data_IF_037740497816
#
_entry.id   IF_037740497816
#
_cell.length_a   1.000
_cell.length_b   1.000
_cell.length_c   1.000
_cell.angle_alpha   90.00
_cell.angle_beta   90.00
_cell.angle_gamma   90.00
#
_symmetry.space_group_name_H-M   'P 1'
#
loop_
_entity.id
_entity.type
_entity.pdbx_description
1 polymer ?
#
# COMPACT_ATOMS: atom_id res chain seq x y z
N UNK A 1 7.85 12.81 23.80
CA UNK A 1 8.60 11.87 24.20
C UNK A 1 9.51 11.11 23.03
N UNK A 2 8.47 10.14 22.52
CA UNK A 2 8.96 9.14 21.33
C UNK A 2 9.57 9.35 20.15
N UNK A 3 9.23 10.68 19.89
CA UNK A 3 9.87 10.91 18.47
C UNK A 3 11.20 11.97 19.31
N UNK A 4 11.19 11.69 20.12
CA UNK A 4 12.58 12.04 20.88
C UNK A 4 13.40 11.31 20.84
N UNK A 5 13.12 9.93 20.65
CA UNK A 5 13.84 8.82 20.98
C UNK A 5 14.05 8.59 19.91
N UNK A 6 13.29 8.51 18.41
CA UNK A 6 13.54 8.47 17.08
C UNK A 6 14.64 9.60 16.42
N UNK A 7 14.94 10.35 17.42
CA UNK A 7 16.11 11.18 16.52
C UNK A 7 17.18 11.67 17.22
N UNK A 8 17.50 10.16 18.48
CA UNK A 8 19.09 10.10 18.98
C UNK A 8 19.53 8.70 18.60
N UNK A 9 20.53 8.91 18.14
CA UNK A 9 21.40 7.49 17.15
C UNK A 9 21.66 6.32 18.55
N UNK A 10 21.49 7.04 19.61
CA UNK A 10 21.80 6.09 20.80
C UNK A 10 20.85 5.47 21.42
N UNK A 11 19.55 5.60 20.81
CA UNK A 11 18.51 4.73 21.13
C UNK A 11 18.04 4.37 19.55
N UNK A 12 18.69 3.91 18.82
CA UNK A 12 18.40 3.32 17.61
C UNK A 12 17.64 1.73 18.01
N UNK A 13 18.06 1.46 18.93
CA UNK A 13 17.41 -0.14 19.22
C UNK A 13 16.12 -0.13 19.43
N UNK A 14 15.65 0.93 19.98
CA UNK A 14 14.33 1.41 20.56
C UNK A 14 13.34 1.68 19.55
N UNK A 15 13.67 2.55 18.27
CA UNK A 15 12.99 2.93 17.62
C UNK A 15 11.77 1.94 16.67
N UNK A 16 11.95 0.65 16.43
CA UNK A 16 10.67 -0.10 16.58
C UNK A 16 9.31 0.12 17.42
N UNK A 17 10.05 -0.46 18.71
CA UNK A 17 9.00 0.19 19.59
C UNK A 17 8.68 1.68 20.00
N UNK A 18 9.00 2.43 19.58
CA UNK A 18 8.55 3.65 20.06
C UNK A 18 7.64 4.11 18.99
N UNK A 19 8.29 3.76 17.48
CA UNK A 19 7.15 3.80 16.01
C UNK A 19 5.82 3.08 16.39
N UNK A 20 5.91 1.61 16.79
CA UNK A 20 4.88 0.69 17.32
C UNK A 20 3.87 1.69 18.20
N UNK A 21 4.61 2.14 18.99
CA UNK A 21 3.54 3.15 19.97
C UNK A 21 3.23 4.39 19.28
N UNK A 22 3.91 5.17 18.82
CA UNK A 22 3.07 5.92 18.29
C UNK A 22 1.87 6.02 16.96
N UNK A 23 1.91 4.42 16.38
CA UNK A 23 0.73 4.06 15.22
C UNK A 23 0.07 4.08 16.20
N UNK A 24 -0.49 3.06 17.45
CA UNK A 24 -1.34 3.07 18.69
C UNK A 24 -1.63 4.27 18.82
N UNK A 25 -0.77 5.34 18.96
CA UNK A 25 -1.54 6.70 19.74
C UNK A 25 -2.03 7.61 18.29
N UNK A 26 -1.80 7.47 17.23
CA UNK A 26 -2.19 8.01 15.90
C UNK A 26 -3.54 7.60 15.85
N UNK A 27 -4.32 6.91 16.09
CA UNK A 27 -5.59 6.77 15.84
C UNK A 27 -6.24 7.56 16.06
N UNK A 28 -6.22 8.35 16.48
CA UNK A 28 -7.01 9.53 16.68
C UNK A 28 -6.80 11.03 16.20
N UNK A 29 -7.03 12.18 15.89
CA UNK A 29 -7.01 13.49 15.20
C UNK A 29 -5.67 13.81 16.23
N UNK A 30 -6.10 13.97 17.49
CA UNK A 30 -5.60 14.70 18.69
C UNK A 30 -3.82 14.02 18.43
N UNK A 31 -3.68 12.50 18.21
CA UNK A 31 -2.11 12.15 18.35
C UNK A 31 -1.27 12.55 17.16
N UNK A 32 -2.14 12.54 16.09
CA UNK A 32 -1.61 13.25 14.61
C UNK A 32 -1.34 14.47 14.74
N UNK A 33 -2.26 15.45 15.54
CA UNK A 33 -1.75 16.77 15.93
C UNK A 33 -0.90 17.09 16.32
N UNK A 34 -0.58 16.29 17.24
CA UNK A 34 0.47 16.50 18.14
C UNK A 34 2.02 15.75 17.61
N UNK A 35 1.84 14.77 16.57
CA UNK A 35 2.89 14.50 16.18
C UNK A 35 3.15 15.47 14.83
N UNK A 36 2.37 16.01 14.36
CA UNK A 36 3.02 16.73 13.20
C UNK A 36 3.29 18.14 13.78
N UNK A 37 3.11 18.89 15.18
CA UNK A 37 3.84 19.84 15.80
C UNK A 37 5.05 19.08 16.28
N UNK A 38 5.52 18.19 16.36
CA UNK A 38 7.04 17.61 16.22
C UNK A 38 7.77 17.47 15.36
N UNK A 39 7.57 17.79 14.17
CA UNK A 39 8.14 17.44 12.81
C UNK A 39 7.94 15.94 12.65
N UNK A 40 6.85 15.18 13.35
CA UNK A 40 6.93 14.06 12.84
C UNK A 40 6.90 13.63 11.49
N UNK A 41 6.22 14.04 10.90
CA UNK A 41 6.45 13.40 9.55
C UNK A 41 7.66 13.46 8.95
N UNK A 42 8.61 14.70 8.93
CA UNK A 42 9.71 15.08 8.52
C UNK A 42 10.93 14.05 9.50
N UNK A 43 10.27 12.95 10.60
CA UNK A 43 11.34 12.54 11.13
C UNK A 43 10.63 11.10 10.17
N UNK A 44 9.46 10.69 10.44
CA UNK A 44 9.03 9.48 9.66
C UNK A 44 9.91 9.30 8.11
N UNK A 45 9.64 10.33 7.14
CA UNK A 45 10.37 10.75 6.46
C UNK A 45 11.48 10.04 5.82
N UNK A 46 12.58 10.75 7.47
CA UNK A 46 14.08 10.41 7.25
C UNK A 46 14.71 9.12 7.79
N UNK A 47 13.56 8.25 8.58
CA UNK A 47 13.66 6.84 8.72
C UNK A 47 13.05 5.93 7.90
N UNK A 48 12.49 6.34 6.80
CA UNK A 48 12.22 5.77 5.46
C UNK A 48 13.03 5.70 4.51
N UNK A 49 14.02 6.98 4.20
CA UNK A 49 14.31 7.00 3.12
C UNK A 49 15.96 7.03 3.87
N UNK A 50 16.50 6.79 4.94
CA UNK A 50 17.94 6.18 5.54
C UNK A 50 17.66 4.64 5.38
N UNK A 51 18.45 4.26 3.76
CA UNK A 51 19.05 2.98 3.81
C UNK A 51 19.54 2.29 5.02
N UNK A 52 20.05 3.25 5.77
CA UNK A 52 21.00 2.85 6.85
C UNK A 52 20.29 2.01 8.10
N UNK A 53 19.04 2.38 8.47
CA UNK A 53 17.89 1.85 9.08
C UNK A 53 17.49 0.54 9.15
N UNK A 54 17.38 -0.26 9.70
CA UNK A 54 16.99 -1.65 9.78
C UNK A 54 15.52 -1.54 9.23
N UNK A 55 15.65 -2.97 8.30
CA UNK A 55 14.00 -2.63 7.74
C UNK A 55 12.75 -2.50 8.37
N UNK A 56 12.87 -3.07 9.59
CA UNK A 56 12.32 -3.47 11.29
C UNK A 56 11.61 -1.85 11.63
N UNK A 57 12.96 -1.09 11.62
CA UNK A 57 12.14 -0.03 12.12
C UNK A 57 11.80 0.59 10.53
N UNK A 58 12.07 0.84 9.44
CA UNK A 58 11.74 1.56 8.40
C UNK A 58 9.93 1.09 8.08
N UNK A 59 9.56 -0.36 8.27
CA UNK A 59 8.03 -1.30 8.75
C UNK A 59 7.50 -0.62 9.39
N UNK A 60 7.74 -0.18 11.25
CA UNK A 60 7.32 0.70 11.78
C UNK A 60 7.06 2.14 11.44
N UNK A 61 7.73 2.63 10.55
CA UNK A 61 7.79 4.09 9.90
C UNK A 61 6.45 4.17 9.29
N UNK A 62 6.49 3.18 8.16
CA UNK A 62 5.38 2.80 7.07
C UNK A 62 3.86 2.04 8.04
N UNK A 63 4.08 1.72 9.04
CA UNK A 63 3.17 1.45 10.11
C UNK A 63 2.87 2.71 10.73
N UNK A 64 3.24 3.56 10.96
CA UNK A 64 2.76 5.17 11.20
C UNK A 64 2.41 5.25 10.16
N UNK A 65 2.82 5.73 9.18
CA UNK A 65 2.12 6.60 7.91
C UNK A 65 1.25 6.04 7.27
N UNK A 66 0.33 4.61 7.50
CA UNK A 66 -0.66 4.42 7.24
C UNK A 66 -1.61 4.59 8.36
N UNK A 67 -1.26 4.15 9.37
CA UNK A 67 -2.14 4.99 10.24
C UNK A 67 -2.38 6.15 10.48
N UNK A 68 -1.99 7.33 10.14
CA UNK A 68 -1.62 8.81 9.51
C UNK A 68 -2.60 8.87 8.63
N UNK A 69 -2.75 8.10 7.33
CA UNK A 69 -3.08 8.38 6.31
C UNK A 69 -4.78 7.14 5.89
N UNK A 70 -4.77 7.04 7.23
CA UNK A 70 -6.15 6.32 6.61
C UNK A 70 -7.51 7.13 6.47
N UNK A 71 -7.76 6.27 5.70
CA UNK A 71 -9.24 6.73 4.72
C UNK A 71 -10.50 7.76 5.50
N UNK A 72 -10.57 7.26 7.10
CA UNK A 72 -11.36 7.42 8.25
C UNK A 72 -11.11 8.66 9.13
N UNK A 73 -9.87 9.79 8.63
CA UNK A 73 -9.04 10.50 8.98
C UNK A 73 -9.60 11.73 8.21
N UNK A 74 -10.19 12.09 8.31
CA UNK A 74 -10.40 14.05 7.71
C UNK A 74 -9.22 14.56 7.64
N UNK A 75 -8.61 14.66 9.10
CA UNK A 75 -7.41 15.65 9.06
C UNK A 75 -6.17 15.90 8.41
N UNK A 76 -5.94 14.53 7.72
CA UNK A 76 -4.37 13.95 6.90
C UNK A 76 -4.23 15.05 6.07
N UNK A 77 -5.27 15.37 4.71
CA UNK A 77 -5.24 16.08 3.79
C UNK A 77 -5.00 17.79 4.40
N UNK A 78 -4.89 18.19 5.33
CA UNK A 78 -4.46 19.81 5.68
C UNK A 78 -2.84 18.88 6.61
N UNK A 79 -2.10 18.18 6.48
CA UNK A 79 -1.06 17.93 6.89
C UNK A 79 -0.06 18.39 5.96
N UNK A 80 0.14 20.02 6.04
CA UNK A 80 1.55 20.34 5.19
C UNK A 80 2.68 19.91 4.94
N UNK A 81 3.06 19.26 6.21
CA UNK A 81 4.33 18.40 5.84
C UNK A 81 4.11 16.95 5.57
N UNK A 82 3.18 16.50 5.54
CA UNK A 82 2.75 15.40 4.19
C UNK A 82 3.02 15.96 3.10
N UNK A 83 1.93 17.08 2.60
CA UNK A 83 2.53 17.01 1.06
C UNK A 83 3.64 17.33 0.61
N UNK A 84 4.10 18.11 1.77
CA UNK A 84 5.69 18.69 1.36
C UNK A 84 6.90 17.56 1.19
N UNK A 85 5.98 16.36 1.65
CA UNK A 85 7.17 15.09 1.78
C UNK A 85 6.58 14.03 1.35
N UNK A 86 5.21 14.17 0.26
CA UNK A 86 4.65 13.31 -0.20
C UNK A 86 5.25 12.25 -1.11
N UNK A 87 6.28 12.85 -1.97
CA UNK A 87 7.36 11.98 -3.09
C UNK A 87 8.25 11.11 -2.47
N UNK A 88 8.71 11.65 -1.38
CA UNK A 88 9.71 10.91 -0.92
C UNK A 88 9.23 9.69 -0.01
N UNK A 89 8.55 9.65 0.83
CA UNK A 89 7.37 8.81 1.03
C UNK A 89 7.17 7.88 1.00
N UNK A 90 6.01 8.39 -0.72
CA UNK A 90 5.58 7.40 -1.48
C UNK A 90 7.02 6.48 -2.40
N UNK A 91 8.13 7.31 -2.70
CA UNK A 91 9.13 6.53 -3.39
C UNK A 91 9.48 5.55 -2.17
N UNK A 92 10.08 6.03 -1.24
CA UNK A 92 10.61 4.72 0.10
C UNK A 92 9.48 3.99 0.40
N UNK A 93 8.08 3.91 0.29
CA UNK A 93 7.44 2.99 0.86
C UNK A 93 7.49 2.02 -0.10
N UNK A 94 7.21 2.40 -1.67
CA UNK A 94 7.37 1.65 -3.14
C UNK A 94 8.36 1.00 -2.89
N UNK A 95 9.85 1.35 -2.64
CA UNK A 95 10.77 0.74 -2.35
C UNK A 95 10.90 -0.54 -1.12
N UNK A 96 10.28 0.09 0.01
CA UNK A 96 10.34 -1.11 0.98
C UNK A 96 9.44 -2.42 0.92
N UNK A 97 8.25 -2.04 0.11
CA UNK A 97 7.25 -2.64 -0.83
C UNK A 97 8.06 -4.01 -2.02
N UNK A 98 9.00 -3.41 -2.42
CA UNK A 98 10.05 -4.06 -3.06
C UNK A 98 10.82 -4.78 -2.48
N UNK A 99 11.53 -4.45 -1.39
CA UNK A 99 12.41 -5.23 -0.48
C UNK A 99 12.21 -6.27 0.18
N UNK A 100 10.69 -5.56 0.82
CA UNK A 100 10.07 -6.81 1.87
C UNK A 100 10.92 -7.97 2.40
N UNK A 101 11.06 -8.36 3.13
CA UNK A 101 11.54 -9.95 3.07
C UNK A 101 10.95 -10.81 4.00
N UNK A 102 9.61 -10.03 4.24
CA UNK A 102 8.42 -10.80 4.86
C UNK A 102 7.31 -9.93 4.37
N UNK A 103 6.01 -11.00 4.92
CA UNK A 103 4.64 -10.03 4.41
C UNK A 103 4.01 -9.40 5.43
N UNK A 104 4.45 -9.36 6.26
CA UNK A 104 4.02 -8.10 7.45
C UNK A 104 4.81 -7.03 6.82
N UNK A 105 5.79 -6.63 6.30
CA UNK A 105 6.44 -5.46 6.06
C UNK A 105 6.12 -4.94 5.08
N UNK A 106 5.69 -6.33 3.92
CA UNK A 106 4.85 -5.60 2.47
C UNK A 106 3.43 -5.19 2.77
N UNK A 107 3.29 -6.23 4.05
CA UNK A 107 1.81 -5.22 4.26
C UNK A 107 1.27 -3.77 4.67
N UNK A 108 2.23 -3.35 5.67
CA UNK A 108 2.57 -1.99 6.28
C UNK A 108 2.82 -0.82 5.30
N UNK A 109 3.60 -1.72 4.02
CA UNK A 109 4.07 -0.53 3.18
C UNK A 109 3.00 -0.32 2.35
N UNK A 110 2.80 -1.23 1.92
CA UNK A 110 1.52 -1.43 0.68
C UNK A 110 -0.02 -0.77 1.61
N UNK A 111 0.06 -0.90 2.97
CA UNK A 111 -1.34 -0.59 3.51
C UNK A 111 -1.29 1.19 3.70
N UNK A 112 0.36 1.65 3.52
CA UNK A 112 0.71 2.68 3.30
C UNK A 112 0.18 3.77 2.25
N UNK A 113 0.94 2.81 1.09
CA UNK A 113 0.54 3.49 -0.29
C UNK A 113 -0.75 3.63 -1.08
N UNK A 114 -1.64 2.62 -0.59
CA UNK A 114 -3.12 2.15 -0.31
C UNK A 114 -3.85 3.74 0.06
N UNK A 115 -3.55 4.09 1.03
CA UNK A 115 -4.23 5.65 1.63
C UNK A 115 -3.46 6.21 1.04
N UNK A 116 -2.53 6.19 0.55
CA UNK A 116 -1.67 7.89 0.10
C UNK A 116 -2.72 7.95 -1.21
N UNK A 117 -2.54 6.58 -1.88
CA UNK A 117 -3.36 6.86 -3.75
C UNK A 117 -4.73 7.11 -3.46
N UNK A 118 -5.19 7.29 -2.27
CA UNK A 118 -6.74 7.64 -1.71
C UNK A 118 -7.07 8.51 -1.76
N UNK A 119 -5.63 9.51 -0.72
CA UNK A 119 -5.61 11.07 -0.59
C UNK A 119 -5.32 11.57 -1.97
N UNK A 120 -4.75 11.41 -2.93
CA UNK A 120 -4.03 12.77 -3.92
C UNK A 120 -3.91 11.69 -4.92
N UNK A 121 -4.64 12.15 -5.68
CA UNK A 121 -4.46 11.42 -7.15
C UNK A 121 -3.04 11.89 -7.89
N UNK A 122 -2.06 12.87 -7.78
CA UNK A 122 -0.94 13.21 -7.91
C UNK A 122 0.16 11.75 -7.35
N UNK A 123 -0.29 11.06 -5.91
CA UNK A 123 0.55 9.94 -5.80
C UNK A 123 0.48 8.76 -6.45
N UNK A 124 -0.76 8.70 -7.50
CA UNK A 124 -0.75 7.88 -8.15
C UNK A 124 -0.02 7.96 -9.70
N UNK A 125 -0.16 9.37 -10.05
CA UNK A 125 0.57 9.60 -11.35
C UNK A 125 2.34 9.04 -10.68
N UNK A 126 3.10 9.24 -9.95
CA UNK A 126 4.40 9.35 -9.18
C UNK A 126 4.21 7.50 -9.38
N UNK A 127 3.11 7.39 -8.67
CA UNK A 127 3.34 5.16 -8.78
C UNK A 127 3.85 4.91 -10.30
N UNK A 128 3.00 5.35 -11.18
CA UNK A 128 2.76 5.37 -12.43
C UNK A 128 4.45 5.33 -12.93
N UNK A 129 4.63 6.66 -12.80
CA UNK A 129 5.76 6.96 -13.37
C UNK A 129 7.17 6.03 -12.79
N UNK A 130 7.15 5.57 -11.84
CA UNK A 130 8.25 4.73 -10.76
C UNK A 130 7.98 3.26 -11.08
N UNK A 131 6.93 2.85 -11.87
CA UNK A 131 7.11 0.81 -12.71
C UNK A 131 6.26 0.51 -11.73
N UNK A 132 5.55 1.32 -10.48
CA UNK A 132 4.79 0.18 -9.40
C UNK A 132 4.07 -0.71 -9.55
N UNK A 133 2.83 -0.31 -10.99
CA UNK A 133 2.57 -1.77 -10.79
C UNK A 133 3.20 -3.05 -11.40
N UNK A 134 4.04 -2.78 -12.38
CA UNK A 134 5.24 -3.69 -12.48
C UNK A 134 5.75 -4.73 -11.17
N UNK A 135 5.94 -3.62 -10.14
CA UNK A 135 6.26 -3.77 -8.99
C UNK A 135 5.51 -4.91 -8.05
N UNK A 136 4.60 -4.11 -7.95
CA UNK A 136 3.20 -5.54 -7.10
C UNK A 136 2.96 -5.85 -7.79
N UNK A 137 3.06 -6.69 -9.45
CA UNK A 137 3.16 -7.52 -9.68
C UNK A 137 3.79 -8.37 -9.66
N UNK A 138 4.97 -8.04 -10.09
CA UNK A 138 6.26 -9.15 -9.26
C UNK A 138 5.98 -9.73 -7.69
N UNK A 139 5.24 -9.08 -7.22
CA UNK A 139 5.64 -9.06 -5.24
C UNK A 139 3.88 -10.05 -5.52
N UNK A 140 2.79 -9.73 -6.41
CA UNK A 140 2.09 -11.41 -6.13
C UNK A 140 2.55 -12.37 -6.56
N UNK A 141 3.39 -12.74 -7.38
CA UNK A 141 4.22 -13.46 -7.69
C UNK A 141 5.39 -14.36 -6.66
N UNK A 142 5.34 -14.01 -5.75
CA UNK A 142 6.21 -13.83 -4.08
C UNK A 142 5.18 -14.75 -3.22
N UNK A 143 5.45 -15.87 -3.41
CA UNK A 143 4.37 -16.44 -2.02
C UNK A 143 4.83 -16.10 -0.18
N UNK A 144 6.00 -15.63 -0.17
CA UNK A 144 6.85 -15.45 0.78
C UNK A 144 5.86 -13.86 1.28
N UNK A 145 6.08 -13.31 0.34
CA UNK A 145 5.60 -11.78 0.33
C UNK A 145 3.85 -11.66 0.31
N UNK A 146 3.48 -12.19 -0.72
CA UNK A 146 1.96 -12.26 -0.50
C UNK A 146 1.31 -13.04 -1.01
N UNK A 147 1.30 -13.54 0.86
CA UNK A 147 0.37 -14.90 1.41
C UNK A 147 -0.09 -15.00 2.01
N UNK A 148 -1.38 -13.93 2.18
CA UNK A 148 -2.66 -13.78 2.46
C UNK A 148 -3.30 -12.56 1.95
N UNK A 149 -5.11 -12.87 2.00
CA UNK A 149 -5.85 -11.79 1.20
C UNK A 149 -5.71 -10.53 1.83
N UNK A 150 -5.25 -10.36 3.22
CA UNK A 150 -5.02 -8.65 3.46
C UNK A 150 -4.02 -8.02 2.54
N UNK A 151 -2.64 -8.62 2.30
CA UNK A 151 -1.96 -7.98 1.18
C UNK A 151 -2.61 -7.41 0.00
N UNK A 152 -3.09 -9.12 -0.42
CA UNK A 152 -3.69 -8.46 -1.78
C UNK A 152 -4.88 -7.63 -2.09
N UNK A 153 -5.33 -7.32 -1.13
CA UNK A 153 -6.44 -6.08 -0.26
C UNK A 153 -5.85 -4.82 -0.20
N UNK A 154 -4.38 -4.99 -0.23
CA UNK A 154 -3.86 -3.44 -0.44
C UNK A 154 -3.31 -3.50 -1.64
N UNK A 155 -3.00 -4.18 -2.02
CA UNK A 155 -2.60 -4.10 -3.45
C UNK A 155 -3.06 -3.85 -4.82
N UNK A 156 -4.77 -4.40 -4.40
CA UNK A 156 -5.90 -4.40 -5.16
C UNK A 156 -6.63 -2.97 -5.03
N UNK A 157 -6.34 -2.27 -4.05
CA UNK A 157 -7.01 -0.74 -3.19
C UNK A 157 -5.96 -0.21 -4.02
N UNK A 158 -4.89 -0.33 -3.96
CA UNK A 158 -3.55 0.63 -4.86
C UNK A 158 -3.69 0.63 -6.60
N UNK A 159 -4.21 -0.53 -7.13
CA UNK A 159 -4.56 -0.25 -8.33
C UNK A 159 -5.68 -0.05 -8.53
N UNK A 160 -7.02 -0.06 -7.59
CA UNK A 160 -8.38 0.63 -7.77
C UNK A 160 -8.29 2.00 -8.04
N UNK A 161 -6.94 2.67 -6.81
CA UNK A 161 -7.14 4.46 -7.25
C UNK A 161 -6.67 4.11 -8.17
N UNK A 162 -5.25 4.00 -8.75
CA UNK A 162 -4.50 3.95 -9.99
C UNK A 162 -5.07 3.90 -11.23
N UNK A 163 -6.38 3.04 -11.09
CA UNK A 163 -7.12 3.00 -12.78
C UNK A 163 -7.80 4.36 -12.89
N UNK A 164 -8.01 5.23 -12.33
CA UNK A 164 -8.16 6.35 -12.25
C UNK A 164 -7.75 7.13 -13.68
N UNK A 165 -6.57 6.54 -13.43
CA UNK A 165 -5.73 7.14 -14.94
C UNK A 165 -5.67 6.47 -16.28
N UNK A 166 -5.76 6.94 -17.42
CA UNK A 166 -5.66 6.22 -18.55
C UNK A 166 -4.80 5.49 -18.86
N UNK A 167 -3.19 5.74 -18.67
CA UNK A 167 -2.42 4.95 -18.79
C UNK A 167 -2.69 3.59 -17.90
N UNK A 168 -2.93 3.55 -17.08
CA UNK A 168 -3.14 2.13 -15.87
C UNK A 168 -3.24 0.95 -16.67
N UNK A 169 -4.07 1.14 -17.67
CA UNK A 169 -5.09 0.22 -18.26
C UNK A 169 -3.78 -0.81 -19.16
N UNK A 170 -3.26 -0.01 -20.10
CA UNK A 170 -1.64 -0.58 -20.66
C UNK A 170 -0.79 -0.59 -20.09
N UNK A 171 -0.42 -0.43 -18.67
CA UNK A 171 0.45 -0.89 -18.02
C UNK A 171 -0.07 -2.30 -17.14
N UNK A 172 -1.13 -2.16 -16.62
CA UNK A 172 -2.00 -3.52 -16.13
C UNK A 172 -1.55 -4.85 -17.64
N UNK A 173 -1.98 -4.26 -18.69
CA UNK A 173 -1.86 -5.47 -20.02
C UNK A 173 -0.32 -6.28 -19.78
N UNK A 174 0.78 -5.27 -20.01
CA UNK A 174 1.65 -5.01 -19.91
C UNK A 174 2.45 -5.96 -19.47
N UNK A 175 2.17 -5.85 -18.30
CA UNK A 175 2.07 -6.58 -16.73
C UNK A 175 2.02 -7.88 -16.22
N UNK A 176 0.66 -8.42 -17.06
CA UNK A 176 0.05 -9.41 -17.07
C UNK A 176 -0.94 -9.48 -15.87
N UNK A 177 -1.24 -8.10 -15.47
CA UNK A 177 -2.38 -8.04 -14.01
C UNK A 177 -3.34 -8.00 -14.71
N UNK A 178 -3.52 -8.24 -15.83
CA UNK A 178 -5.13 -9.02 -16.17
C UNK A 178 -5.68 -10.24 -15.52
N UNK A 179 -4.71 -11.33 -15.47
CA UNK A 179 -4.77 -12.62 -14.78
C UNK A 179 -4.86 -12.61 -13.48
N UNK A 180 -3.99 -11.31 -13.25
CA UNK A 180 -3.62 -11.46 -11.39
C UNK A 180 -5.31 -10.92 -10.72
N UNK A 181 -5.77 -10.00 -11.16
CA UNK A 181 -6.66 -9.24 -10.80
C UNK A 181 -8.70 -10.35 -10.73
N UNK A 182 -7.81 -11.40 -12.67
CA UNK A 182 -8.93 -12.24 -11.88
C UNK A 182 -8.81 -13.31 -11.25
N UNK A 183 -7.63 -13.90 -10.89
CA UNK A 183 -7.59 -14.05 -9.61
C UNK A 183 -7.73 -14.25 -8.78
N UNK A 184 -7.56 -12.67 -8.07
CA UNK A 184 -8.19 -12.16 -6.79
C UNK A 184 -9.66 -11.80 -7.18
N UNK A 185 -10.49 -11.65 -8.14
CA UNK A 185 -11.65 -11.66 -8.34
C UNK A 185 -12.62 -13.24 -7.80
N UNK A 186 -11.46 -13.87 -8.05
CA UNK A 186 -11.93 -15.51 -7.77
C UNK A 186 -11.28 -16.23 -6.09
N UNK A 187 -10.68 -15.55 -5.68
CA UNK A 187 -10.02 -15.60 -4.45
C UNK A 187 -11.27 -16.29 -3.39
N UNK A 188 -10.64 -17.63 -2.44
CA UNK A 188 -11.13 -17.84 -1.34
C UNK A 188 -10.79 -17.99 -0.27
N UNK A 189 -11.57 -17.50 1.03
CA UNK A 189 -10.78 -17.99 2.17
C UNK A 189 -9.86 -19.07 2.31
N UNK A 190 -8.92 -18.76 2.70
CA UNK A 190 -8.01 -19.69 3.49
C UNK A 190 -8.41 -20.34 4.69
N UNK A 191 -8.59 -19.75 5.54
CA UNK A 191 -9.04 -20.38 7.17
C UNK A 191 -10.05 -20.47 7.80
N UNK A 192 -11.23 -19.38 7.00
CA UNK A 192 -12.52 -19.75 7.29
C UNK A 192 -13.14 -18.81 8.03
N UNK A 193 -12.03 -17.83 8.52
CA UNK A 193 -12.84 -17.13 9.91
C UNK A 193 -12.57 -15.66 9.68
N UNK A 194 -13.58 -15.27 10.04
CA UNK A 194 -14.52 -14.50 9.68
C UNK A 194 -13.70 -12.83 9.24
N UNK A 195 -12.81 -12.89 9.60
CA UNK A 195 -11.42 -11.62 9.58
C UNK A 195 -10.77 -11.99 8.01
N UNK A 196 -10.34 -13.13 7.99
CA UNK A 196 -10.16 -13.64 6.26
C UNK A 196 -11.19 -13.81 5.67
N UNK A 197 -12.25 -13.86 5.64
CA UNK A 197 -13.57 -14.12 5.02
C UNK A 197 -13.83 -12.65 4.34
N UNK A 198 -13.68 -11.93 5.65
CA UNK A 198 -14.22 -10.45 5.26
C UNK A 198 -12.85 -9.51 4.65
N UNK A 199 -11.89 -9.70 4.15
CA UNK A 199 -10.27 -9.36 3.90
C UNK A 199 -10.53 -9.78 2.23
N UNK A 200 -11.06 -11.17 2.09
CA UNK A 200 -11.38 -12.02 0.67
C UNK A 200 -12.23 -11.02 0.16
N UNK A 201 -13.20 -11.04 0.50
CA UNK A 201 -14.68 -10.28 0.30
C UNK A 201 -14.48 -8.80 -0.28
N UNK A 202 -13.48 -8.24 0.11
CA UNK A 202 -13.14 -6.86 -0.13
C UNK A 202 -12.23 -6.72 -1.57
N UNK A 203 -10.86 -8.00 -1.37
CA UNK A 203 -10.20 -8.34 -2.60
C UNK A 203 -11.27 -8.59 -3.58
N UNK A 204 -12.27 -9.33 -3.44
CA UNK A 204 -13.29 -9.42 -4.94
C UNK A 204 -13.63 -8.20 -5.39
N UNK A 205 -14.36 -7.52 -4.11
CA UNK A 205 -15.04 -6.27 -4.82
C UNK A 205 -14.42 -5.32 -4.88
N UNK A 206 -13.05 -5.01 -4.94
CA UNK A 206 -12.27 -3.94 -5.54
C UNK A 206 -11.64 -4.64 -6.81
N UNK A 207 -11.33 -5.99 -7.19
CA UNK A 207 -11.10 -6.53 -8.00
C UNK A 207 -11.79 -6.37 -9.16
N UNK A 208 -13.30 -6.82 -8.71
CA UNK A 208 -14.42 -6.15 -10.00
C UNK A 208 -14.50 -4.74 -10.46
N UNK A 209 -14.54 -4.16 -9.04
CA UNK A 209 -14.40 -2.27 -9.67
C UNK A 209 -13.10 -2.13 -10.65
N UNK A 210 -12.32 -2.67 -10.50
CA UNK A 210 -11.06 -1.99 -10.96
C UNK A 210 -10.71 -2.71 -12.19
N UNK A 211 -11.39 -4.09 -12.69
CA UNK A 211 -11.73 -4.58 -13.64
C UNK A 211 -12.49 -3.89 -14.72
N UNK A 212 -14.00 -3.38 -14.04
CA UNK A 212 -14.85 -3.12 -14.69
C UNK A 212 -14.40 -1.56 -15.21
N UNK A 213 -13.41 -0.61 -13.94
CA UNK A 213 -12.88 0.72 -14.48
C UNK A 213 -11.89 0.43 -15.53
N UNK A 214 -11.25 -0.37 -15.53
CA UNK A 214 -9.99 -0.83 -16.75
C UNK A 214 -10.55 -1.36 -18.16
N UNK A 215 -11.58 -1.95 -18.09
CA UNK A 215 -12.28 -2.24 -19.28
C UNK A 215 -12.91 -1.23 -20.60
N UNK A 216 -12.90 -0.21 -19.61
CA UNK A 216 -12.74 0.89 -21.08
C UNK A 216 -11.88 1.08 -21.76
N UNK A 217 -10.40 0.46 -21.64
CA UNK A 217 -9.59 0.51 -22.66
C UNK A 217 -9.96 -1.03 -23.62
N UNK A 218 -10.24 -0.68 -24.67
CA UNK A 218 -10.40 -2.26 -25.24
C UNK A 218 -9.61 -3.08 -25.35
N UNK A 219 -8.23 -3.32 -25.23
CA UNK A 219 -7.10 -4.34 -25.19
C UNK A 219 -7.35 -5.05 -23.84
N UNK A 220 -7.71 -3.69 -22.77
CA UNK A 220 -7.80 -4.66 -21.08
C UNK A 220 -9.06 -5.63 -21.53
N UNK A 221 -10.13 -4.61 -21.92
CA UNK A 221 -11.72 -5.63 -21.66
C UNK A 221 -10.97 -6.81 -22.67
N UNK A 222 -10.35 -7.00 -24.17
CA UNK A 222 -9.86 -8.26 -24.92
C UNK A 222 -9.47 -9.26 -24.09
N UNK A 223 -8.47 -8.76 -23.26
CA UNK A 223 -7.43 -9.76 -22.46
C UNK A 223 -8.55 -10.12 -20.66
N UNK A 224 -9.19 -9.56 -20.47
CA UNK A 224 -9.81 -9.84 -19.50
C UNK A 224 -10.72 -11.16 -19.87
N UNK A 225 -11.52 -10.97 -20.95
CA UNK A 225 -12.31 -11.68 -21.42
C UNK A 225 -11.52 -13.15 -22.43
N UNK A 226 -10.70 -13.05 -22.52
CA UNK A 226 -10.00 -14.09 -22.90
C UNK A 226 -9.35 -14.78 -21.69
N UNK A 227 -8.90 -14.06 -20.52
CA UNK A 227 -8.61 -14.86 -19.21
C UNK A 227 -9.26 -15.71 -18.13
N UNK A 228 -10.70 -14.86 -18.71
CA UNK A 228 -12.20 -14.88 -17.20
C UNK A 228 -12.67 -16.37 -18.56
N UNK A 229 -12.45 -16.31 -19.63
CA UNK A 229 -12.93 -17.84 -20.37
C UNK A 229 -12.34 -18.98 -20.13
N UNK A 230 -10.69 -18.71 -19.97
CA UNK A 230 -10.01 -19.52 -19.60
C UNK A 230 -9.89 -20.41 -18.18
N UNK A 231 -10.26 -19.69 -16.96
CA UNK A 231 -10.51 -19.54 -15.48
C UNK A 231 -11.23 -20.64 -15.61
N UNK A 232 -12.65 -19.95 -16.45
CA UNK A 232 -14.12 -20.74 -15.94
C UNK A 232 -14.14 -22.26 -16.74
N UNK A 233 -13.16 -22.37 -17.83
CA UNK A 233 -12.51 -24.10 -18.29
C UNK A 233 -12.07 -25.05 -17.28
N UNK A 234 -11.49 -24.34 -16.08
CA UNK A 234 -10.54 -25.11 -15.61
C UNK A 234 -11.02 -25.26 -13.95
N UNK A 235 -12.82 -24.41 -13.98
CA UNK A 235 -13.27 -25.36 -13.03
C UNK A 235 -14.46 -25.92 -13.50
#
# INVERSE_FOLDING_TARGET
>A
MLFKICRQDCYKGLYPSALRTLASVCCVEEGIYQLEKVDGILCLTDILTDEAQSEACRAEAAAVVAQITSPHLTFTQHLSSFIENMEELVTALLKLSQEASSAEVFLLASAALANITFLDTLSCEMLLQMDAIKILMTACLDKQRVNSSYARDQIVTILANMSILDQCASEIVLENGVRILIEMLFEKSSTGILADISACERVQQKSAVTLARLSRDPEFAQAAVKYNCKFMMHY
#
